data_IF_438777410836
#
_entry.id   IF_438777410836
#
_cell.length_a   1.000
_cell.length_b   1.000
_cell.length_c   1.000
_cell.angle_alpha   90.00
_cell.angle_beta   90.00
_cell.angle_gamma   90.00
#
_symmetry.space_group_name_H-M   'P 1'
#
loop_
_entity.id
_entity.type
_entity.pdbx_description
1 polymer ?
#
# COMPACT_ATOMS: atom_id res chain seq x y z
N UNK A 1 9.57 2.34 -17.03
CA UNK A 1 8.50 2.97 -16.99
C UNK A 1 7.58 3.19 -15.96
N UNK A 2 6.92 4.35 -15.84
CA UNK A 2 6.24 4.38 -14.53
C UNK A 2 4.95 3.96 -14.54
N UNK A 3 4.89 2.93 -13.79
CA UNK A 3 3.59 2.47 -13.40
C UNK A 3 2.86 3.24 -12.67
N UNK A 4 1.21 3.32 -12.91
CA UNK A 4 0.39 3.42 -11.74
C UNK A 4 -0.22 2.97 -10.86
N UNK A 5 -0.04 3.34 -9.60
CA UNK A 5 -0.78 2.06 -8.36
C UNK A 5 -2.01 2.24 -8.46
N UNK A 6 -2.47 1.20 -8.07
CA UNK A 6 -3.99 1.03 -7.90
C UNK A 6 -4.29 0.23 -7.09
N UNK A 7 -5.23 1.07 -6.02
CA UNK A 7 -5.91 0.21 -4.82
C UNK A 7 -6.15 -1.95 -5.23
N UNK A 8 -6.87 -2.04 -6.53
CA UNK A 8 -6.96 -3.12 -6.53
C UNK A 8 -5.55 -4.04 -6.40
N UNK A 9 -4.54 -3.09 -6.40
CA UNK A 9 -3.20 -4.35 -6.70
C UNK A 9 -2.85 -4.65 -5.33
N UNK A 10 -3.40 -4.14 -3.83
CA UNK A 10 -3.08 -4.53 -3.04
C UNK A 10 -4.09 -5.86 -2.34
N UNK A 11 -3.14 -6.66 -1.29
CA UNK A 11 -4.17 -7.44 -0.96
C UNK A 11 -3.90 -7.44 0.23
N UNK A 12 -5.16 -7.72 1.33
CA UNK A 12 -5.00 -7.50 2.67
C UNK A 12 -4.11 -8.50 3.03
N UNK A 13 -3.34 -8.73 4.55
CA UNK A 13 -3.03 -9.90 4.88
C UNK A 13 -2.86 -9.87 6.32
N UNK A 14 -4.34 -9.60 7.15
CA UNK A 14 -4.09 -9.77 8.79
C UNK A 14 -4.27 -8.25 8.64
N UNK A 15 -3.27 -7.45 9.70
CA UNK A 15 -2.95 -5.95 9.36
C UNK A 15 -2.44 -5.24 8.84
N UNK A 16 -1.93 -6.38 7.74
CA UNK A 16 -0.98 -5.46 6.93
C UNK A 16 -1.29 -5.45 5.48
N UNK A 17 -0.67 -4.96 4.82
CA UNK A 17 -1.24 -4.58 3.71
C UNK A 17 -0.10 -5.19 1.73
N UNK A 18 -0.60 -5.88 1.42
CA UNK A 18 0.85 -6.11 0.44
C UNK A 18 0.58 -5.46 -1.21
N UNK A 19 1.51 -5.42 -1.81
CA UNK A 19 1.19 -4.79 -2.84
C UNK A 19 1.75 -6.08 -3.86
N UNK A 20 0.97 -6.39 -4.50
CA UNK A 20 1.17 -8.07 -5.20
C UNK A 20 1.87 -7.44 -6.35
N UNK A 21 2.37 -6.61 -7.28
CA UNK A 21 3.08 -6.66 -8.17
C UNK A 21 4.54 -6.44 -7.62
N UNK A 22 4.44 -5.50 -6.56
CA UNK A 22 6.28 -5.19 -6.26
C UNK A 22 6.68 -6.73 -4.94
N UNK A 23 5.59 -7.17 -4.15
CA UNK A 23 5.71 -7.74 -3.21
C UNK A 23 5.75 -6.77 -1.42
N UNK A 24 5.96 -5.86 -2.22
CA UNK A 24 5.96 -4.27 -1.13
C UNK A 24 4.86 -4.57 0.31
N UNK A 25 5.50 -4.86 1.19
CA UNK A 25 3.95 -4.30 2.48
C UNK A 25 4.59 -3.30 3.54
N UNK A 26 3.19 -3.15 3.65
CA UNK A 26 2.76 -1.62 4.40
C UNK A 26 1.69 -2.19 5.69
N UNK A 27 2.10 -1.73 6.52
CA UNK A 27 1.35 -1.53 8.61
C UNK A 27 1.20 -0.16 8.70
N UNK A 28 -0.10 -0.07 9.65
CA UNK A 28 0.07 1.46 10.51
C UNK A 28 0.79 0.96 11.84
N UNK A 29 1.97 1.63 11.76
CA UNK A 29 2.55 2.09 13.15
C UNK A 29 2.19 2.75 14.33
N UNK A 30 2.44 3.05 15.48
CA UNK A 30 2.20 4.24 16.15
C UNK A 30 1.90 5.37 15.70
N UNK A 31 0.81 5.84 16.16
CA UNK A 31 0.44 7.48 15.71
C UNK A 31 -0.03 7.19 14.13
N UNK A 32 -0.80 5.66 13.76
CA UNK A 32 -0.97 6.06 12.18
C UNK A 32 -0.27 6.24 11.19
N UNK A 33 1.04 5.86 11.51
CA UNK A 33 2.31 6.41 10.56
C UNK A 33 2.28 5.15 9.44
N UNK A 34 2.47 5.34 8.17
CA UNK A 34 2.24 4.11 7.75
C UNK A 34 4.13 3.35 7.77
N UNK A 35 4.08 2.42 8.16
CA UNK A 35 5.59 1.24 7.38
C UNK A 35 5.46 0.70 6.51
N UNK A 36 6.28 0.48 5.66
CA UNK A 36 6.71 -0.47 4.79
C UNK A 36 8.37 -1.17 5.18
N UNK A 37 7.53 -2.17 3.95
CA UNK A 37 8.71 -3.09 3.92
C UNK A 37 9.46 -3.14 2.44
N UNK A 38 9.90 -2.50 1.72
CA UNK A 38 9.60 -2.11 0.39
C UNK A 38 10.49 -3.55 -0.68
N UNK A 39 9.89 -3.82 -1.43
CA UNK A 39 9.54 -5.29 -2.50
C UNK A 39 10.37 -4.98 -3.59
N UNK A 40 10.50 -5.07 -4.71
CA UNK A 40 11.00 -5.20 -5.69
C UNK A 40 10.20 -4.05 -6.33
N UNK A 41 10.57 -2.96 -6.43
CA UNK A 41 10.03 -1.92 -7.08
C UNK A 41 9.99 -1.86 -8.70
N UNK A 42 11.17 -2.14 -9.13
CA UNK A 42 11.55 -2.20 -10.42
C UNK A 42 11.37 -3.26 -11.31
N UNK A 43 10.56 -4.07 -12.23
CA UNK A 43 10.16 -5.16 -12.45
C UNK A 43 11.13 -5.48 -13.98
N UNK A 44 11.73 -6.63 -13.78
CA UNK A 44 12.18 -6.86 -14.90
C UNK A 44 11.72 -6.78 -16.54
N UNK A 45 10.29 -6.31 -16.25
CA UNK A 45 9.70 -5.45 -17.67
C UNK A 45 10.36 -3.99 -17.99
N UNK A 46 10.56 -3.35 -17.09
CA UNK A 46 11.56 -2.36 -17.30
C UNK A 46 10.29 -1.59 -16.54
N UNK A 47 9.26 -1.98 -16.12
CA UNK A 47 7.90 -1.22 -14.88
C UNK A 47 8.71 -0.82 -13.88
N UNK A 48 8.39 0.24 -13.49
CA UNK A 48 8.87 0.55 -11.89
C UNK A 48 7.34 1.08 -11.27
N UNK A 49 7.57 1.46 -9.77
CA UNK A 49 6.63 1.81 -8.89
C UNK A 49 7.19 2.92 -8.13
N UNK A 50 6.85 3.73 -7.73
CA UNK A 50 7.27 5.09 -7.16
C UNK A 50 6.96 4.53 -5.31
N UNK A 51 7.67 4.23 -4.58
CA UNK A 51 7.54 4.08 -3.11
C UNK A 51 6.71 5.23 -2.48
N UNK A 52 6.71 6.42 -3.06
CA UNK A 52 5.79 7.43 -1.96
C UNK A 52 4.27 7.24 -2.60
N UNK A 53 4.13 6.82 -4.16
CA UNK A 53 2.61 6.16 -4.52
C UNK A 53 2.47 5.11 -3.63
N UNK A 54 2.96 4.12 -3.93
CA UNK A 54 2.64 2.63 -2.81
C UNK A 54 2.17 3.02 -1.43
N UNK A 55 3.25 3.92 -0.86
CA UNK A 55 2.92 4.16 0.37
C UNK A 55 1.59 5.39 0.57
N UNK A 56 1.08 6.43 -0.77
CA UNK A 56 0.07 7.23 -0.72
C UNK A 56 -1.00 6.09 -0.36
N UNK A 57 -1.08 5.53 -1.82
CA UNK A 57 -2.21 4.44 -1.63
C UNK A 57 -2.53 3.61 -0.77
N UNK A 58 -1.24 2.89 -0.11
CA UNK A 58 -1.39 1.85 1.02
C UNK A 58 -2.23 2.95 2.50
N UNK A 59 -1.79 4.21 2.85
CA UNK A 59 -2.16 4.78 3.67
C UNK A 59 -4.16 4.66 3.14
N UNK A 60 -4.52 5.25 1.96
CA UNK A 60 -5.76 5.79 1.66
C UNK A 60 -6.64 3.97 2.02
N UNK A 61 -6.02 3.51 1.94
CA UNK A 61 -6.80 1.99 1.76
C UNK A 61 -7.12 1.26 3.28
N UNK A 62 -5.92 1.91 4.12
CA UNK A 62 -5.88 1.32 5.26
C UNK A 62 -6.43 2.57 6.58
N UNK A 63 -6.47 3.32 6.25
CA UNK A 63 -7.29 4.70 6.59
C UNK A 63 -9.16 4.37 6.60
N UNK A 64 -9.58 4.03 4.90
CA UNK A 64 -11.00 3.84 5.05
C UNK A 64 -11.08 2.20 5.60
N UNK A 65 -10.15 1.54 5.68
CA UNK A 65 -10.51 0.32 6.42
C UNK A 65 -11.46 0.63 8.02
N UNK A 66 -10.19 1.48 8.63
CA UNK A 66 -10.08 2.12 9.58
C UNK A 66 -11.43 3.09 9.81
N UNK A 67 -11.80 3.68 8.99
CA UNK A 67 -12.80 4.87 9.47
C UNK A 67 -13.99 3.89 9.19
N UNK A 68 -13.96 3.28 7.83
CA UNK A 68 -15.51 2.53 7.51
C UNK A 68 -15.83 1.64 8.13
N UNK A 69 -15.42 1.08 9.13
CA UNK A 69 -15.88 0.16 10.02
C UNK A 69 -16.39 1.42 11.67
N UNK A 70 -16.26 2.31 11.06
CA UNK A 70 -17.03 3.44 12.06
C UNK A 70 -17.82 4.30 11.29
N UNK A 71 -18.87 3.81 11.40
CA UNK A 71 -20.02 5.10 10.27
C UNK A 71 -19.30 6.36 10.98
N UNK A 72 -19.32 7.37 10.34
CA UNK A 72 -19.33 8.29 10.38
C UNK A 72 -20.97 9.16 10.43
N UNK A 73 -21.03 9.71 11.42
CA UNK A 73 -22.46 10.65 11.63
C UNK A 73 -22.55 11.39 10.33
#
# INVERSE_FOLDING_TARGET
>A
MHMKVMAEQFVPDGDRLTHAPTGSRFWLGDKDVVCCEPGRLNLQTGDDYKLDELKDEAWRIMAVKRVGTKPIP
#
